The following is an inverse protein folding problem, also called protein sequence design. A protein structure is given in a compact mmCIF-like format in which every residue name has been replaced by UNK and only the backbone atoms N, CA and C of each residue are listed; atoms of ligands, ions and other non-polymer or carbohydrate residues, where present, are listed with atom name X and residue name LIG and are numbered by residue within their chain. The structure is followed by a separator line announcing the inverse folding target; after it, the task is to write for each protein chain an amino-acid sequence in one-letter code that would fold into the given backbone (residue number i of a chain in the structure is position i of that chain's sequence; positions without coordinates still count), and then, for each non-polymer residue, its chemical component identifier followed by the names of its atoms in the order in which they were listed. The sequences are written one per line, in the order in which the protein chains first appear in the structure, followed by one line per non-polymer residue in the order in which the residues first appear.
data_IF_055512326496
#
_entry.id   IF_055512326496
#
_cell.length_a   1.000
_cell.length_b   1.000
_cell.length_c   1.000
_cell.angle_alpha   90.00
_cell.angle_beta   90.00
_cell.angle_gamma   90.00
#
_symmetry.space_group_name_H-M   'P 1'
#
loop_
_entity.id
_entity.type
_entity.pdbx_description
1 polymer ?
#
# COMPACT_ATOMS: atom_id res chain seq x y z
N UNK A 1 33.85 4.19 10.02
CA UNK A 1 34.52 3.47 8.91
C UNK A 1 33.13 2.79 8.12
N UNK A 2 32.51 2.01 8.95
CA UNK A 2 31.25 1.26 8.32
C UNK A 2 30.45 2.44 7.69
N UNK A 3 29.93 2.85 8.27
CA UNK A 3 29.17 4.62 7.76
C UNK A 3 29.83 5.53 7.05
N UNK A 4 31.23 5.58 6.95
CA UNK A 4 31.93 6.42 5.75
C UNK A 4 31.74 5.42 4.28
N UNK A 5 31.83 4.26 4.60
CA UNK A 5 31.76 3.62 3.21
C UNK A 5 30.33 3.13 2.82
N UNK A 6 29.42 3.29 3.61
CA UNK A 6 28.07 3.35 3.17
C UNK A 6 27.38 4.60 2.45
N UNK A 7 27.82 5.65 3.63
CA UNK A 7 28.08 7.16 2.71
C UNK A 7 28.17 7.54 1.46
N UNK A 8 29.97 6.82 1.53
CA UNK A 8 30.72 7.22 0.30
C UNK A 8 29.79 6.22 -1.24
N UNK A 9 29.35 5.11 -0.87
CA UNK A 9 28.11 4.14 -1.80
C UNK A 9 27.50 5.14 -2.38
N UNK A 10 26.50 5.82 -1.09
CA UNK A 10 25.02 6.21 -1.27
C UNK A 10 25.07 7.85 -0.77
N UNK A 11 25.56 8.56 -1.24
CA UNK A 11 26.13 10.40 -0.80
C UNK A 11 24.80 10.65 -0.63
N UNK A 12 23.62 10.04 -1.90
CA UNK A 12 22.74 11.05 -1.85
C UNK A 12 21.50 10.90 -1.01
N UNK A 13 21.58 9.13 -0.33
CA UNK A 13 20.49 8.83 0.70
C UNK A 13 21.00 9.37 2.25
N UNK A 14 19.92 10.27 2.46
CA UNK A 14 19.47 11.06 3.56
C UNK A 14 19.95 9.82 4.83
N UNK A 15 19.87 9.02 4.85
CA UNK A 15 19.41 8.12 6.09
C UNK A 15 21.24 7.76 6.47
N UNK A 16 22.14 7.76 5.03
CA UNK A 16 23.75 7.61 5.71
C UNK A 16 24.33 9.27 6.17
N UNK A 17 23.50 10.00 5.23
CA UNK A 17 24.19 11.72 6.16
C UNK A 17 23.27 11.60 7.36
N UNK A 18 22.35 11.40 8.01
CA UNK A 18 21.80 11.52 9.48
C UNK A 18 22.87 10.49 10.30
N UNK A 19 23.01 9.06 9.67
CA UNK A 19 24.22 8.07 10.64
C UNK A 19 25.64 8.51 10.42
N UNK A 20 26.00 9.62 9.57
CA UNK A 20 27.36 10.20 9.50
C UNK A 20 27.07 11.18 10.65
N UNK A 21 26.08 11.83 10.81
CA UNK A 21 26.37 12.62 12.00
C UNK A 21 26.18 12.14 13.19
N UNK A 22 25.06 11.13 13.44
CA UNK A 22 25.21 10.45 14.86
C UNK A 22 26.73 9.94 15.34
N UNK A 23 27.24 9.64 14.23
CA UNK A 23 28.83 9.39 14.78
C UNK A 23 30.26 9.80 14.61
N UNK A 24 29.61 11.36 14.61
CA UNK A 24 30.89 12.57 14.39
C UNK A 24 31.45 12.23 13.16
N UNK A 25 30.95 11.81 11.73
CA UNK A 25 31.69 11.67 10.70
C UNK A 25 31.05 12.70 9.58
N UNK A 26 30.93 13.99 9.60
CA UNK A 26 31.34 14.65 8.71
C UNK A 26 31.64 14.82 7.17
N UNK A 27 32.42 13.61 6.96
CA UNK A 27 32.32 13.52 5.04
C UNK A 27 32.98 11.73 5.25
N UNK A 28 32.61 11.36 4.49
CA UNK A 28 33.84 9.96 4.30
C UNK A 28 34.60 10.73 3.49
N UNK A 29 35.53 9.18 4.05
CA UNK A 29 36.91 9.35 3.57
C UNK A 29 37.47 8.29 2.49
N UNK A 30 36.15 8.02 1.94
CA UNK A 30 36.20 7.55 0.29
C UNK A 30 35.53 8.36 -0.58
N UNK A 31 36.13 8.25 -1.80
CA UNK A 31 35.77 8.73 -2.89
C UNK A 31 33.76 8.11 -3.43
N UNK A 32 33.15 9.80 -2.85
CA UNK A 32 31.83 9.16 -2.93
C UNK A 32 31.29 9.20 -4.81
N UNK A 33 30.51 7.81 -4.82
CA UNK A 33 29.93 7.57 -5.75
C UNK A 33 27.90 8.61 -6.11
N UNK A 34 28.53 8.93 -6.82
CA UNK A 34 26.94 10.14 -7.40
C UNK A 34 26.39 9.83 -7.83
N UNK A 35 24.74 9.72 -7.68
CA UNK A 35 23.36 9.34 -8.64
C UNK A 35 22.92 8.21 -7.52
N UNK A 36 23.90 7.23 -6.47
CA UNK A 36 23.50 5.90 -6.20
C UNK A 36 23.05 6.31 -5.01
N UNK A 37 21.75 5.34 -4.99
CA UNK A 37 21.01 5.33 -3.83
C UNK A 37 21.12 4.07 -3.21
N UNK A 38 21.37 2.85 -3.65
CA UNK A 38 21.42 0.84 -3.31
C UNK A 38 22.98 0.90 -3.37
N UNK A 39 22.61 0.94 -1.84
CA UNK A 39 23.83 0.04 -0.98
C UNK A 39 23.72 -1.31 -0.93
N UNK A 40 23.19 -1.85 -1.89
CA UNK A 40 23.15 -3.77 -1.49
C UNK A 40 22.39 -4.73 -0.45
N UNK A 41 21.81 -4.00 0.60
CA UNK A 41 21.44 -5.03 1.32
C UNK A 41 20.31 -5.76 1.04
N UNK A 42 20.29 -6.06 -0.07
CA UNK A 42 19.09 -6.91 -0.14
C UNK A 42 18.02 -7.87 0.14
N UNK A 43 17.28 -6.50 0.80
CA UNK A 43 16.12 -6.52 1.31
C UNK A 43 15.03 -7.03 0.45
N UNK A 44 14.95 -6.02 -0.48
CA UNK A 44 14.17 -6.11 -1.42
C UNK A 44 14.39 -7.34 -2.29
N UNK A 45 15.16 -8.01 -2.84
CA UNK A 45 15.18 -8.99 -3.24
C UNK A 45 14.65 -10.44 -2.46
N UNK A 46 15.12 -10.67 -1.18
CA UNK A 46 14.88 -11.19 -0.30
C UNK A 46 13.46 -11.63 0.32
N UNK A 47 12.70 -9.96 -0.24
CA UNK A 47 11.54 -9.55 0.18
C UNK A 47 10.50 -10.85 -1.07
N UNK A 48 11.05 -10.00 -2.25
CA UNK A 48 10.33 -10.55 -3.41
C UNK A 48 10.68 -12.26 -3.65
N UNK A 49 11.54 -13.02 -3.15
CA UNK A 49 11.62 -14.39 -3.06
C UNK A 49 10.73 -15.06 -1.89
N UNK A 50 11.80 -14.97 -0.81
CA UNK A 50 11.59 -15.37 0.73
C UNK A 50 9.91 -15.07 0.61
N UNK A 51 9.18 -13.88 0.51
CA UNK A 51 7.45 -13.52 1.32
C UNK A 51 6.82 -13.27 -0.04
N UNK A 52 7.34 -12.78 -1.65
CA UNK A 52 6.04 -12.75 -2.01
C UNK A 52 6.25 -13.93 -3.47
N UNK A 53 7.65 -14.85 -3.30
CA UNK A 53 7.50 -16.35 -4.38
C UNK A 53 7.66 -15.68 -5.65
N UNK A 54 7.38 -13.80 -6.20
CA UNK A 54 7.81 -13.55 -7.22
C UNK A 54 8.86 -13.92 -7.98
N UNK A 55 9.56 -13.66 -7.54
CA UNK A 55 11.05 -13.86 -7.98
C UNK A 55 11.49 -12.72 -9.13
N UNK A 56 10.68 -11.41 -9.12
CA UNK A 56 10.57 -10.77 -9.99
C UNK A 56 11.85 -9.54 -10.04
N UNK A 57 12.75 -9.67 -9.00
CA UNK A 57 14.43 -9.39 -9.07
C UNK A 57 15.24 -9.89 -8.52
N UNK A 58 16.31 -9.62 -8.52
CA UNK A 58 17.69 -10.51 -8.26
C UNK A 58 18.86 -9.58 -8.29
N UNK A 59 20.46 -10.17 -7.90
CA UNK A 59 21.42 -9.55 -7.70
C UNK A 59 22.13 -9.63 -9.17
N UNK A 60 22.17 -9.01 -10.16
CA UNK A 60 22.85 -9.09 -11.63
C UNK A 60 24.02 -8.12 -11.19
N UNK A 61 25.11 -8.35 -12.19
CA UNK A 61 26.38 -8.07 -12.09
C UNK A 61 27.32 -9.26 -11.13
N UNK A 62 28.46 -8.55 -10.87
CA UNK A 62 29.63 -9.24 -9.91
C UNK A 62 30.58 -8.10 -9.79
N UNK A 63 30.73 -8.29 -8.33
CA UNK A 63 32.17 -6.86 -7.83
C UNK A 63 31.70 -5.48 -7.77
N UNK A 64 32.17 -4.54 -8.49
CA UNK A 64 31.80 -3.39 -8.15
C UNK A 64 30.42 -2.99 -9.47
N UNK A 65 30.62 -4.12 -10.45
CA UNK A 65 28.89 -3.61 -11.29
C UNK A 65 27.97 -4.60 -10.37
N UNK A 66 28.20 -4.89 -9.41
CA UNK A 66 26.92 -5.35 -8.99
C UNK A 66 25.74 -4.57 -8.41
N UNK A 67 24.54 -4.86 -8.63
CA UNK A 67 23.35 -4.18 -8.66
C UNK A 67 21.90 -4.99 -8.49
N UNK A 68 21.27 -3.82 -8.51
CA UNK A 68 19.74 -4.77 -8.50
C UNK A 68 19.11 -4.31 -9.19
N UNK A 69 18.13 -5.88 -10.36
CA UNK A 69 17.95 -5.62 -11.60
C UNK A 69 16.40 -6.76 -11.38
N UNK A 70 16.04 -6.79 -13.07
CA UNK A 70 15.35 -7.38 -13.26
C UNK A 70 15.94 -8.67 -14.10
N UNK A 71 15.01 -9.30 -14.10
CA UNK A 71 16.20 -10.53 -15.32
C UNK A 71 16.41 -10.27 -16.60
N UNK A 72 17.72 -10.29 -17.06
CA UNK A 72 18.15 -9.57 -18.50
C UNK A 72 17.72 -7.81 -18.59
N UNK A 73 17.03 -7.31 -17.66
CA UNK A 73 17.09 -5.86 -17.48
C UNK A 73 16.04 -5.70 -18.23
N UNK A 74 14.87 -6.82 -18.52
CA UNK A 74 13.82 -6.28 -18.54
C UNK A 74 12.43 -5.86 -17.97
N UNK A 75 11.55 -5.59 -17.82
CA UNK A 75 10.44 -5.51 -17.59
C UNK A 75 9.58 -7.03 -17.02
N UNK A 76 10.00 -7.48 -15.58
CA UNK A 76 9.29 -8.85 -15.29
C UNK A 76 7.86 -9.19 -15.60
N UNK A 77 7.36 -10.12 -16.09
CA UNK A 77 6.06 -10.43 -16.01
C UNK A 77 5.64 -11.43 -14.86
N UNK A 78 6.65 -11.92 -14.00
CA UNK A 78 6.31 -12.37 -12.94
C UNK A 78 6.09 -11.51 -11.70
N UNK A 79 6.41 -10.18 -11.67
CA UNK A 79 6.62 -9.27 -10.86
C UNK A 79 4.50 -8.75 -11.05
N UNK A 80 4.09 -8.97 -9.76
CA UNK A 80 2.60 -8.47 -9.23
C UNK A 80 2.01 -7.06 -9.00
N UNK A 81 3.37 -6.28 -9.22
CA UNK A 81 2.77 -5.01 -8.56
C UNK A 81 2.65 -4.94 -7.49
N UNK A 82 3.12 -5.64 -6.29
CA UNK A 82 2.47 -5.55 -4.83
C UNK A 82 3.15 -4.75 -4.15
N UNK A 83 4.37 -3.69 -4.75
CA UNK A 83 4.93 -2.73 -3.64
C UNK A 83 5.93 -2.94 -3.14
N UNK A 84 6.01 -4.15 -2.43
CA UNK A 84 6.78 -4.92 -1.19
C UNK A 84 8.67 -3.91 -1.41
N UNK A 85 8.92 -4.11 -2.40
CA UNK A 85 10.09 -4.20 -2.73
C UNK A 85 10.75 -2.77 -2.43
N UNK A 86 9.66 -1.46 -2.74
CA UNK A 86 9.91 -0.02 -2.78
C UNK A 86 9.64 0.34 -1.13
N UNK A 87 8.80 -0.52 -0.84
CA UNK A 87 8.45 -0.10 0.75
C UNK A 87 9.67 -0.47 1.51
N UNK A 88 9.99 -1.72 1.54
CA UNK A 88 11.22 -2.43 2.52
C UNK A 88 12.61 -1.45 2.29
N UNK A 89 12.36 -0.74 1.14
CA UNK A 89 13.93 0.05 0.46
C UNK A 89 13.72 0.85 1.62
N UNK A 90 15.20 0.92 2.68
CA UNK A 90 15.66 1.82 3.26
C UNK A 90 16.33 3.03 2.98
N UNK A 91 16.41 3.56 1.58
CA UNK A 91 17.12 4.39 0.58
C UNK A 91 16.07 5.10 -0.40
N UNK A 92 14.82 4.31 -0.39
CA UNK A 92 14.11 4.34 -2.22
C UNK A 92 14.72 4.33 -2.90
N UNK A 93 15.52 3.36 -3.16
CA UNK A 93 16.62 3.18 -4.27
C UNK A 93 15.88 2.50 -5.49
N UNK A 94 15.15 1.95 -5.17
CA UNK A 94 14.35 1.24 -6.45
C UNK A 94 12.91 1.28 -5.94
N UNK A 95 11.73 1.70 -7.20
CA UNK A 95 10.69 1.82 -7.59
C UNK A 95 10.10 0.31 -8.17
N UNK A 96 8.70 0.73 -7.89
CA UNK A 96 8.07 -0.53 -8.58
C UNK A 96 8.05 -0.51 -10.34
N UNK A 97 7.84 0.97 -10.98
CA UNK A 97 7.93 1.31 -12.00
C UNK A 97 9.59 0.90 -12.72
N UNK A 98 10.28 0.36 -11.89
CA UNK A 98 11.80 -0.07 -12.42
C UNK A 98 11.59 -1.70 -12.80
N UNK A 99 10.54 -2.68 -12.22
CA UNK A 99 10.27 -4.09 -11.93
C UNK A 99 9.55 -4.20 -13.06
N UNK A 100 8.43 -3.13 -13.56
CA UNK A 100 7.17 -3.80 -14.12
C UNK A 100 6.96 -2.54 -14.34
N UNK A 101 6.27 -2.94 -15.79
CA UNK A 101 4.60 -1.84 -16.38
C UNK A 101 3.68 -1.72 -15.89
N UNK A 102 3.08 -2.71 -15.07
CA UNK A 102 2.00 -3.19 -14.32
C UNK A 102 1.88 -2.24 -13.18
N UNK A 103 0.36 -1.74 -13.42
CA UNK A 103 0.18 -0.04 -12.44
C UNK A 103 -0.31 -1.16 -11.37
N UNK A 104 0.09 -0.39 -9.97
CA UNK A 104 -0.14 -0.99 -8.95
C UNK A 104 -2.21 -0.55 -8.33
N UNK A 105 -2.69 -1.99 -8.29
CA UNK A 105 -3.76 -1.62 -7.83
C UNK A 105 -4.21 -0.96 -6.64
N UNK A 106 -4.43 -0.19 -5.52
CA UNK A 106 -4.44 0.08 -4.67
C UNK A 106 -6.01 -0.57 -3.88
N UNK A 107 -5.67 -1.51 -2.69
CA UNK A 107 -6.96 -1.75 -1.85
C UNK A 107 -7.53 -0.95 -1.69
N UNK A 108 -8.74 -0.29 -2.02
CA UNK A 108 -9.81 0.63 -1.47
C UNK A 108 -10.63 0.62 -0.74
N UNK A 109 -11.29 1.28 0.22
CA UNK A 109 -11.69 0.86 1.62
C UNK A 109 -13.22 1.37 1.10
N UNK A 110 -14.24 0.48 1.12
CA UNK A 110 -15.73 0.61 0.72
C UNK A 110 -16.45 1.52 1.45
N UNK A 111 -16.02 1.22 3.01
CA UNK A 111 -16.48 2.66 3.48
C UNK A 111 -16.34 4.09 3.70
N UNK A 112 -15.38 4.23 2.58
CA UNK A 112 -14.62 5.82 2.14
C UNK A 112 -15.36 5.80 1.05
N UNK A 113 -16.08 5.22 0.59
CA UNK A 113 -16.33 5.32 -1.03
C UNK A 113 -15.12 5.39 -2.19
N UNK A 114 -14.31 4.58 -1.07
CA UNK A 114 -12.68 4.09 -2.52
C UNK A 114 -11.82 5.52 -2.40
N UNK A 115 -12.08 6.72 -1.22
CA UNK A 115 -11.31 7.81 -1.04
C UNK A 115 -10.00 7.56 -0.50
N UNK A 116 -10.15 6.48 0.40
CA UNK A 116 -8.90 5.77 1.22
C UNK A 116 -8.12 4.61 0.74
N UNK A 117 -7.31 4.45 0.66
CA UNK A 117 -6.76 2.83 0.91
C UNK A 117 -6.80 2.77 2.01
N UNK A 118 -6.93 0.87 1.80
CA UNK A 118 -6.66 0.14 2.89
C UNK A 118 -5.55 -0.96 3.05
N UNK A 119 -4.86 -1.79 3.93
CA UNK A 119 -4.54 -3.18 3.63
C UNK A 119 -5.28 -4.14 3.40
N UNK A 120 -4.95 -5.41 3.78
CA UNK A 120 -5.37 -6.80 3.52
C UNK A 120 -5.89 -7.19 4.82
N UNK A 121 -5.55 -6.49 5.80
CA UNK A 121 -6.46 -6.49 7.18
C UNK A 121 -6.91 -5.16 7.25
N UNK A 122 -7.67 -5.07 8.01
CA UNK A 122 -8.29 -3.30 8.45
C UNK A 122 -9.66 -3.94 9.59
N UNK A 123 -9.90 -3.12 9.96
CA UNK A 123 -11.41 -2.24 10.57
C UNK A 123 -11.94 -1.89 10.02
N UNK A 124 -13.18 -2.12 9.37
CA UNK A 124 -14.07 -1.32 8.62
C UNK A 124 -14.04 0.30 8.75
N UNK A 125 -14.05 0.31 10.33
CA UNK A 125 -14.11 2.22 10.41
C UNK A 125 -13.89 1.94 12.01
N UNK A 126 -13.74 3.11 12.44
CA UNK A 126 -13.09 3.35 14.09
C UNK A 126 -14.22 2.89 15.31
N UNK A 127 -15.02 2.90 14.67
CA UNK A 127 -16.21 3.01 15.97
C UNK A 127 -17.38 1.44 15.60
N UNK A 128 -16.32 0.58 14.59
CA UNK A 128 -16.80 -0.79 14.85
C UNK A 128 -17.56 -1.44 15.41
N UNK A 129 -18.53 -2.30 15.54
CA UNK A 129 -19.31 -2.88 16.62
C UNK A 129 -19.77 -4.17 15.85
N UNK A 130 -18.67 -5.49 16.23
CA UNK A 130 -17.24 -5.42 17.11
C UNK A 130 -16.18 -4.98 16.45
N UNK A 131 -15.45 -4.18 17.43
CA UNK A 131 -13.89 -3.74 16.73
C UNK A 131 -13.35 -4.72 16.72
N UNK A 132 -13.50 -5.57 15.84
CA UNK A 132 -12.03 -6.59 14.97
C UNK A 132 -12.04 -6.53 14.16
N UNK A 133 -10.74 -6.56 13.36
CA UNK A 133 -10.31 -6.50 12.14
C UNK A 133 -10.56 -8.33 11.30
N UNK A 134 -10.26 -7.73 9.99
CA UNK A 134 -11.19 -8.68 9.27
C UNK A 134 -10.10 -8.68 8.24
N UNK A 135 -9.61 -9.79 7.47
CA UNK A 135 -8.73 -10.15 6.24
C UNK A 135 -9.69 -10.59 5.27
N UNK A 136 -9.10 -9.50 4.52
CA UNK A 136 -9.82 -9.67 2.86
C UNK A 136 -9.00 -10.84 2.14
N UNK A 137 -9.95 -12.09 2.63
CA UNK A 137 -9.61 -13.09 1.67
C UNK A 137 -9.39 -12.92 0.14
N UNK A 138 -9.90 -12.07 -1.01
CA UNK A 138 -9.69 -12.17 -2.19
C UNK A 138 -8.35 -11.73 -2.69
N UNK A 139 -8.35 -10.66 -1.57
CA UNK A 139 -6.62 -9.98 -2.09
C UNK A 139 -5.57 -10.63 -1.49
N UNK A 140 -5.84 -11.13 -0.25
CA UNK A 140 -4.35 -11.62 0.82
C UNK A 140 -3.46 -13.05 -0.09
N UNK A 141 -2.24 -12.24 -0.35
CA UNK A 141 -1.25 -13.52 -0.87
C UNK A 141 -1.49 -14.68 0.28
N UNK A 142 -1.63 -15.26 1.20
CA UNK A 142 -1.82 -15.88 2.17
C UNK A 142 -2.91 -16.69 1.55
N UNK A 143 -4.18 -16.29 0.86
CA UNK A 143 -5.43 -17.12 0.25
C UNK A 143 -4.63 -17.45 -1.12
N UNK A 144 -4.33 -16.10 -1.75
CA UNK A 144 -3.99 -16.17 -3.20
C UNK A 144 -2.66 -16.98 -3.40
N UNK A 145 -2.18 -17.59 -3.08
CA UNK A 145 -0.93 -17.68 -3.70
C UNK A 145 -0.01 -18.61 -2.24
N UNK A 146 -0.61 -18.99 -1.44
CA UNK A 146 -0.10 -19.53 -0.05
C UNK A 146 1.92 -19.09 0.14
N UNK A 147 1.56 -17.81 0.31
CA UNK A 147 2.92 -17.56 0.45
C UNK A 147 3.74 -16.21 1.86
N UNK A 148 2.08 -15.61 1.79
CA UNK A 148 2.20 -14.90 3.32
C UNK A 148 1.72 -14.92 4.78
N UNK A 149 2.71 -14.99 5.45
CA UNK A 149 2.05 -15.31 6.73
C UNK A 149 2.22 -13.84 7.80
N UNK A 150 2.73 -12.75 7.36
CA UNK A 150 3.61 -11.89 8.52
C UNK A 150 2.71 -11.79 9.81
N UNK A 151 1.26 -11.75 9.28
CA UNK A 151 0.10 -11.04 10.46
C UNK A 151 0.00 -12.41 11.52
N UNK A 152 0.05 -13.21 11.19
CA UNK A 152 0.24 -14.37 12.13
C UNK A 152 1.32 -13.93 13.29
N UNK A 153 2.54 -13.93 12.29
CA UNK A 153 3.73 -13.55 13.50
C UNK A 153 3.96 -12.50 14.10
N UNK A 154 3.29 -11.23 13.58
CA UNK A 154 3.64 -10.29 14.57
C UNK A 154 2.25 -10.31 15.55
N UNK A 155 0.99 -10.94 15.34
CA UNK A 155 0.24 -10.66 16.08
C UNK A 155 0.12 -11.47 17.76
N UNK A 156 0.19 -10.07 18.54
CA UNK A 156 0.91 -11.14 19.81
C UNK A 156 -0.29 -11.74 20.44
N UNK A 157 -1.77 -11.80 20.61
CA UNK A 157 -2.79 -12.30 20.99
C UNK A 157 -2.52 -13.99 19.82
N UNK A 158 -2.01 -14.05 18.93
CA UNK A 158 -2.26 -15.06 17.71
C UNK A 158 -3.46 -15.33 17.47
N UNK A 159 -4.25 -14.24 17.20
CA UNK A 159 -5.64 -14.29 16.72
C UNK A 159 -6.10 -14.53 15.22
N UNK A 160 -4.95 -14.41 14.83
CA UNK A 160 -4.89 -14.92 13.34
C UNK A 160 -5.05 -16.69 12.92
N UNK A 161 -6.30 -16.67 12.06
CA UNK A 161 -6.71 -18.27 12.10
C UNK A 161 -7.29 -17.98 10.73
N UNK A 162 -6.47 -18.43 9.75
CA UNK A 162 -6.36 -18.80 8.53
C UNK A 162 -6.69 -20.14 8.07
N UNK A 163 -7.32 -21.20 8.34
CA UNK A 163 -8.17 -22.46 8.68
C UNK A 163 -9.62 -22.23 8.88
N UNK A 164 -10.35 -20.77 9.15
CA UNK A 164 -11.54 -20.58 9.90
C UNK A 164 -12.54 -20.73 8.93
N UNK A 165 -13.31 -21.12 8.77
CA UNK A 165 -14.64 -22.02 7.91
C UNK A 165 -15.76 -21.07 7.91
N UNK A 166 -16.49 -21.19 7.03
CA UNK A 166 -17.97 -20.55 7.14
C UNK A 166 -19.11 -21.56 7.59
N UNK A 167 -19.85 -21.13 9.31
CA UNK A 167 -20.67 -22.11 9.79
C UNK A 167 -21.96 -21.91 9.32
N UNK A 168 -22.46 -23.15 8.94
CA UNK A 168 -24.53 -23.01 9.05
C UNK A 168 -24.56 -22.96 10.34
N UNK A 169 -25.52 -22.00 11.07
CA UNK A 169 -26.05 -22.46 12.17
C UNK A 169 -27.95 -22.56 11.84
N UNK A 170 -28.75 -23.31 12.50
CA UNK A 170 -29.87 -23.09 12.21
C UNK A 170 -30.46 -22.81 14.11
N UNK A 171 -31.29 -21.11 13.43
CA UNK A 171 -31.94 -20.72 14.55
C UNK A 171 -33.83 -20.92 14.44
N UNK A 172 -34.55 -20.81 15.27
CA UNK A 172 -35.66 -21.00 15.42
C UNK A 172 -36.07 -19.70 15.46
N UNK A 173 -36.83 -19.27 14.72
CA UNK A 173 -37.25 -17.65 14.58
C UNK A 173 -39.23 -17.71 14.40
N UNK A 174 -39.76 -17.03 15.77
CA UNK A 174 -41.13 -16.41 15.09
C UNK A 174 -41.73 -15.81 14.19
N UNK A 175 -40.76 -14.60 13.72
CA UNK A 175 -40.76 -13.88 12.64
C UNK A 175 -39.56 -13.48 11.79
N UNK A 176 -39.58 -12.81 11.08
CA UNK A 176 -38.46 -12.14 10.43
C UNK A 176 -38.51 -10.65 9.80
N UNK A 177 -37.99 -10.03 10.27
CA UNK A 177 -37.60 -8.17 9.94
C UNK A 177 -36.44 -7.82 8.77
N UNK A 178 -37.02 -7.72 7.16
CA UNK A 178 -35.85 -7.04 6.28
C UNK A 178 -35.93 -5.90 6.50
N UNK A 179 -34.33 -5.47 6.88
CA UNK A 179 -33.87 -4.13 7.07
C UNK A 179 -32.63 -3.92 6.22
N UNK A 180 -32.13 -4.07 5.53
CA UNK A 180 -31.09 -4.29 4.48
C UNK A 180 -30.49 -2.88 4.11
N UNK A 181 -31.62 -1.86 4.33
CA UNK A 181 -31.09 -0.79 4.19
C UNK A 181 -31.03 -0.27 2.19
N UNK A 182 -30.16 0.49 1.86
CA UNK A 182 -30.08 0.93 0.29
C UNK A 182 -28.47 1.22 -0.30
N UNK A 183 -28.24 1.34 -1.63
CA UNK A 183 -27.29 1.59 -2.08
C UNK A 183 -27.31 3.20 -3.15
N UNK A 184 -26.20 3.55 -2.82
CA UNK A 184 -26.59 5.14 -3.20
C UNK A 184 -26.48 4.72 -5.22
N UNK A 185 -26.85 5.77 -5.66
CA UNK A 185 -27.20 5.91 -6.83
C UNK A 185 -25.70 5.58 -7.82
N UNK A 186 -25.76 4.84 -9.05
CA UNK A 186 -24.57 5.04 -9.56
C UNK A 186 -24.78 6.50 -10.41
N UNK A 187 -23.58 7.01 -10.13
CA UNK A 187 -23.64 8.42 -11.11
C UNK A 187 -23.22 8.45 -12.20
N UNK A 188 -22.44 7.28 -12.92
CA UNK A 188 -22.31 7.12 -13.83
C UNK A 188 -23.53 7.06 -15.27
N UNK A 189 -24.25 6.45 -14.47
CA UNK A 189 -25.13 6.51 -15.89
C UNK A 189 -25.66 7.93 -15.66
N UNK A 190 -25.40 9.09 -15.11
CA UNK A 190 -25.87 10.55 -15.87
C UNK A 190 -24.61 11.04 -16.19
N UNK A 191 -23.96 10.36 -17.71
CA UNK A 191 -22.45 11.31 -18.28
C UNK A 191 -22.36 12.77 -18.17
N UNK A 192 -23.52 13.19 -18.45
CA UNK A 192 -23.69 14.91 -18.57
C UNK A 192 -23.64 15.37 -17.27
N UNK A 193 -23.08 14.76 -16.23
CA UNK A 193 -22.18 15.36 -15.26
C UNK A 193 -20.96 15.01 -14.94
N UNK A 194 -20.56 14.38 -15.77
CA UNK A 194 -19.25 13.96 -15.93
C UNK A 194 -18.38 12.99 -14.40
N UNK A 195 -19.38 12.58 -13.86
CA UNK A 195 -18.57 11.41 -12.78
C UNK A 195 -17.76 10.76 -13.03
N UNK A 196 -16.72 10.49 -12.72
CA UNK A 196 -16.31 9.04 -13.09
C UNK A 196 -14.81 10.26 -14.06
N UNK A 197 -15.46 11.01 -14.70
CA UNK A 197 -14.33 11.81 -16.00
C UNK A 197 -13.41 12.89 -15.34
N UNK A 198 -14.34 13.51 -14.38
CA UNK A 198 -13.58 14.70 -13.54
C UNK A 198 -13.49 14.46 -12.20
N UNK A 199 -12.02 14.76 -11.92
CA UNK A 199 -12.02 14.22 -10.58
C UNK A 199 -12.31 14.95 -9.53
N UNK A 200 -12.71 16.35 -9.89
CA UNK A 200 -13.65 17.16 -8.65
C UNK A 200 -15.14 16.77 -9.00
N UNK A 201 -15.50 16.19 -9.59
CA UNK A 201 -16.96 15.72 -9.84
C UNK A 201 -17.03 14.41 -8.57
N UNK A 202 -17.69 14.65 -7.24
CA UNK A 202 -18.04 13.69 -6.51
C UNK A 202 -19.76 13.27 -6.07
N UNK A 203 -20.03 12.37 -5.42
CA UNK A 203 -21.64 12.05 -5.36
C UNK A 203 -21.63 12.39 -3.74
N UNK A 204 -22.24 12.84 -3.29
CA UNK A 204 -23.28 13.18 -2.15
C UNK A 204 -22.60 12.26 -0.65
N UNK A 205 -22.47 10.67 -1.17
CA UNK A 205 -21.65 10.00 -0.29
C UNK A 205 -20.49 10.36 -0.49
N UNK A 206 -19.47 9.95 -1.18
CA UNK A 206 -18.28 10.99 -1.19
C UNK A 206 -17.79 12.25 0.00
N UNK A 207 -18.89 12.97 -0.33
CA UNK A 207 -18.50 14.53 0.04
C UNK A 207 -18.61 14.02 1.71
N UNK A 208 -19.76 13.52 1.77
CA UNK A 208 -19.94 13.07 3.53
C UNK A 208 -18.79 12.29 4.39
N UNK A 209 -18.00 11.69 3.20
CA UNK A 209 -17.02 11.14 3.95
C UNK A 209 -15.72 12.01 4.27
N UNK A 210 -15.67 13.13 3.02
CA UNK A 210 -14.58 14.01 2.75
C UNK A 210 -14.95 14.65 4.35
N UNK A 211 -16.45 14.83 4.52
CA UNK A 211 -16.65 15.98 5.70
C UNK A 211 -16.66 15.17 6.99
N UNK A 212 -16.63 13.92 6.98
CA UNK A 212 -16.43 13.23 8.45
C UNK A 212 -14.98 13.56 9.21
N UNK A 213 -15.26 13.87 10.42
CA UNK A 213 -14.15 13.46 11.00
C UNK A 213 -13.15 12.35 11.14
N UNK A 214 -13.84 10.85 10.93
CA UNK A 214 -13.54 9.98 11.01
C UNK A 214 -12.97 9.50 9.56
N UNK A 215 -12.99 10.58 8.67
CA UNK A 215 -13.15 10.21 7.34
C UNK A 215 -11.76 10.05 6.63
N UNK A 216 -11.48 10.41 5.43
CA UNK A 216 -10.06 9.47 4.61
C UNK A 216 -8.98 11.40 4.81
N UNK A 217 -9.76 12.49 5.03
CA UNK A 217 -9.01 13.93 4.80
C UNK A 217 -9.53 14.38 6.03
N UNK A 218 -9.98 13.56 7.25
CA UNK A 218 -10.57 13.96 8.70
C UNK A 218 -11.30 15.09 8.68
N UNK A 219 -12.36 15.19 8.15
CA UNK A 219 -12.88 16.29 7.88
C UNK A 219 -12.90 17.57 7.40
N UNK A 220 -11.86 17.42 6.63
CA UNK A 220 -11.02 18.25 5.36
C UNK A 220 -11.99 18.38 4.27
N UNK A 221 -12.82 19.10 3.52
CA UNK A 221 -13.19 18.89 2.05
C UNK A 221 -12.26 18.89 1.12
N UNK A 222 -11.11 18.18 0.85
CA UNK A 222 -9.92 18.53 -0.27
C UNK A 222 -10.13 17.18 -1.24
N UNK A 223 -9.71 17.86 -2.40
CA UNK A 223 -9.37 16.90 -3.74
C UNK A 223 -7.99 16.99 -4.16
N UNK A 224 -7.73 16.21 -4.19
CA UNK A 224 -6.32 15.87 -4.73
C UNK A 224 -5.62 16.81 -4.25
N UNK A 225 -5.55 16.99 -2.75
CA UNK A 225 -4.40 18.08 -2.73
C UNK A 225 -5.60 19.35 -2.21
N UNK A 226 -6.45 19.47 -2.97
CA UNK A 226 -6.60 21.35 -3.17
C UNK A 226 -7.74 21.26 -2.03
N UNK A 227 -8.15 22.54 -1.86
CA UNK A 227 -9.80 22.64 -1.02
C UNK A 227 -10.32 23.73 -1.76
N UNK A 228 -11.53 23.58 -2.30
CA UNK A 228 -12.18 24.19 -3.54
C UNK A 228 -12.56 25.48 -2.84
N UNK A 229 -12.30 26.08 -2.92
CA UNK A 229 -12.99 27.70 -3.03
C UNK A 229 -14.70 27.74 -3.60
N UNK A 230 -15.25 27.33 -4.11
CA UNK A 230 -16.41 27.41 -4.24
C UNK A 230 -16.94 25.83 -4.55
N UNK A 231 -18.34 25.18 -4.45
CA UNK A 231 -18.94 24.02 -4.15
C UNK A 231 -19.98 24.46 -4.81
N UNK A 232 -20.85 22.98 -5.72
CA UNK A 232 -21.96 23.39 -6.20
C UNK A 232 -22.65 22.34 -6.24
N UNK A 233 -23.87 22.11 -5.59
CA UNK A 233 -24.75 21.32 -5.18
C UNK A 233 -25.05 21.05 -6.59
N UNK A 234 -25.87 19.73 -7.31
CA UNK A 234 -26.52 19.62 -8.12
C UNK A 234 -27.80 18.40 -7.80
N UNK A 235 -28.76 19.51 -7.64
CA UNK A 235 -29.91 18.21 -6.95
C UNK A 235 -31.06 17.88 -8.52
N UNK A 236 -31.55 16.49 -7.97
CA UNK A 236 -32.47 16.27 -9.18
C UNK A 236 -33.79 17.19 -9.37
#
# INVERSE_FOLDING_TARGET
MIVELLWARCPDAEVFRQLGAQYGVEKPRFEPREGELCYLCGLCVRFCDEVVGANAISFTGRGVDREIGTPFYKMSEACIACGACEFVCPTGAIKVTDVTDKEPRPLLLDFDMGLRGRGNIFIPFPQAVPNVPVIDRQHCLHFQADACGVCSLVCPPGAVDYEQEDEFIEVGVGAVVVATGFDPFDAKEKPEFGYGRYHNVITGLEFERLASASGPTKGKIQLNGTVPKELVFVHC
#
